data_IF_633738692262
#
_entry.id   IF_633738692262
#
_cell.length_a   1.000
_cell.length_b   1.000
_cell.length_c   1.000
_cell.angle_alpha   90.00
_cell.angle_beta   90.00
_cell.angle_gamma   90.00
#
_symmetry.space_group_name_H-M   'P 1'
#
loop_
_entity.id
_entity.type
_entity.pdbx_description
1 polymer ?
#
# COMPACT_ATOMS: atom_id res chain seq x y z
N UNK A 1 -4.55 9.72 6.62
CA UNK A 1 -4.50 8.33 6.61
C UNK A 1 -5.75 7.38 6.53
N UNK A 2 -6.26 7.09 7.11
CA UNK A 2 -7.83 6.15 6.91
C UNK A 2 -8.36 6.27 5.87
N UNK A 3 -8.57 7.62 5.49
CA UNK A 3 -9.92 7.74 4.67
C UNK A 3 -8.75 7.94 3.12
N UNK A 4 -7.20 8.18 2.98
CA UNK A 4 -6.56 7.66 2.02
C UNK A 4 -6.52 6.26 1.93
N UNK A 5 -6.66 5.23 2.69
CA UNK A 5 -6.30 3.78 2.91
C UNK A 5 -7.82 3.85 2.12
N UNK A 6 -8.85 3.99 2.43
CA UNK A 6 -10.35 3.57 1.75
C UNK A 6 -10.62 4.22 0.24
N UNK A 7 -10.04 4.99 0.19
CA UNK A 7 -10.06 5.87 -1.04
C UNK A 7 -9.25 4.57 -2.31
N UNK A 8 -7.78 4.83 -1.66
CA UNK A 8 -6.59 4.14 -2.38
C UNK A 8 -6.93 2.43 -2.64
N UNK A 9 -7.85 1.73 -1.82
CA UNK A 9 -8.25 0.54 -1.63
C UNK A 9 -9.47 0.60 -3.06
N UNK A 10 -10.46 1.70 -3.45
CA UNK A 10 -11.47 1.80 -3.87
C UNK A 10 -10.58 1.64 -5.45
N UNK A 11 -9.56 2.46 -5.59
CA UNK A 11 -8.95 3.27 -6.67
C UNK A 11 -7.81 1.99 -7.43
N UNK A 12 -7.20 0.97 -6.53
CA UNK A 12 -6.86 -0.19 -6.23
C UNK A 12 -5.30 0.08 -6.13
N UNK A 13 -5.08 1.32 -5.57
CA UNK A 13 -2.99 1.04 -4.93
C UNK A 13 -3.20 0.42 -3.58
N UNK A 14 -1.64 0.21 -3.73
CA UNK A 14 -1.23 -0.09 -2.65
C UNK A 14 -1.09 0.83 -1.07
N UNK A 15 -1.01 0.60 -0.15
CA UNK A 15 -0.82 1.28 1.18
C UNK A 15 0.25 2.74 0.51
N UNK A 16 1.18 2.14 0.31
CA UNK A 16 2.08 2.95 0.05
C UNK A 16 1.66 4.50 -0.60
N UNK A 17 1.36 3.56 -1.94
CA UNK A 17 0.79 4.35 -2.81
C UNK A 17 -0.26 5.34 -2.35
N UNK A 18 -1.39 5.04 -1.93
CA UNK A 18 -2.26 6.17 -1.26
C UNK A 18 -1.91 6.71 -0.59
N UNK A 19 -0.47 6.79 0.22
CA UNK A 19 -0.23 8.25 1.23
C UNK A 19 0.53 8.60 0.11
N UNK A 20 1.22 7.94 -0.63
CA UNK A 20 1.99 8.92 -1.57
C UNK A 20 1.35 9.72 -2.45
N UNK A 21 -0.30 8.97 -2.97
CA UNK A 21 -1.00 10.26 -3.56
C UNK A 21 -1.55 11.42 -2.77
N UNK A 22 -2.40 10.71 -1.67
CA UNK A 22 -2.61 12.26 -0.76
C UNK A 22 -1.48 13.00 -0.78
N UNK A 23 -0.22 12.88 -0.01
CA UNK A 23 0.82 14.03 -0.01
C UNK A 23 0.64 14.92 -1.36
N UNK A 24 1.24 13.62 -2.51
CA UNK A 24 1.43 14.41 -3.59
C UNK A 24 0.85 15.63 -4.51
N UNK A 25 -0.71 14.77 -4.57
CA UNK A 25 -1.55 15.80 -4.79
C UNK A 25 -2.40 17.25 -3.67
N UNK A 26 -1.68 17.22 -2.44
CA UNK A 26 -2.36 17.83 -1.68
C UNK A 26 -3.66 17.43 -1.45
N UNK A 27 -4.33 16.04 -1.09
CA UNK A 27 -5.92 15.85 -1.22
C UNK A 27 -6.31 14.78 -1.28
N UNK A 28 -7.43 14.40 -1.63
CA UNK A 28 -7.76 13.50 -1.96
C UNK A 28 -9.34 13.31 -3.16
N UNK A 29 -9.31 12.78 -4.35
CA UNK A 29 -10.69 12.71 -5.05
C UNK A 29 -11.81 11.50 -3.79
N UNK A 30 -12.58 12.69 -3.43
CA UNK A 30 -13.71 12.08 -2.66
C UNK A 30 -15.18 11.61 -4.39
N UNK A 31 -15.13 10.01 -4.21
CA UNK A 31 -15.52 9.60 -5.29
C UNK A 31 -17.62 10.13 -5.21
N UNK A 32 -17.93 10.48 -6.16
CA UNK A 32 -19.77 10.42 -5.75
C UNK A 32 -20.64 9.20 -5.14
N UNK A 33 -21.97 9.10 -4.60
CA UNK A 33 -22.34 8.32 -5.01
C UNK A 33 -22.67 7.16 -5.58
N UNK A 34 -23.32 8.26 -6.92
CA UNK A 34 -23.54 7.42 -8.30
C UNK A 34 -22.42 6.33 -8.83
N UNK A 35 -21.03 6.91 -8.71
CA UNK A 35 -19.95 6.37 -9.13
C UNK A 35 -19.44 5.14 -8.36
N UNK A 36 -19.80 5.34 -6.89
CA UNK A 36 -19.70 3.85 -6.13
C UNK A 36 -20.61 2.69 -6.18
N UNK A 37 -22.15 3.58 -6.05
CA UNK A 37 -22.96 2.28 -6.38
C UNK A 37 -22.77 1.42 -8.14
N UNK A 38 -22.04 2.39 -8.88
CA UNK A 38 -22.12 1.82 -10.43
C UNK A 38 -20.66 0.73 -9.58
N UNK A 39 -20.01 0.86 -9.30
CA UNK A 39 -18.89 0.02 -8.80
C UNK A 39 -19.47 -1.46 -8.39
N UNK A 40 -20.17 -1.07 -7.43
CA UNK A 40 -20.92 -2.39 -6.48
C UNK A 40 -21.28 -3.06 -7.42
N UNK A 41 -22.49 -2.50 -8.42
CA UNK A 41 -22.91 -3.27 -9.49
C UNK A 41 -22.59 -3.85 -9.85
N UNK A 42 -20.95 -3.85 -10.11
CA UNK A 42 -20.24 -4.93 -10.92
C UNK A 42 -19.45 -6.15 -9.88
N UNK A 43 -20.05 -6.56 -9.15
CA UNK A 43 -19.66 -7.23 -8.13
C UNK A 43 -19.02 -8.49 -8.70
N UNK A 44 -20.21 -8.86 -9.33
CA UNK A 44 -20.33 -10.29 -10.12
C UNK A 44 -18.55 -10.54 -11.19
N UNK A 45 -18.76 -9.55 -11.65
CA UNK A 45 -17.28 -9.55 -12.75
C UNK A 45 -16.16 -9.18 -12.00
N UNK A 46 -16.43 -7.68 -11.05
CA UNK A 46 -15.30 -7.23 -10.22
C UNK A 46 -15.10 -7.60 -8.88
N UNK A 47 -15.37 -8.47 -8.14
CA UNK A 47 -15.74 -8.67 -6.57
C UNK A 47 -14.96 -7.76 -5.71
N UNK A 48 -13.65 -7.45 -5.73
CA UNK A 48 -12.77 -7.14 -5.26
C UNK A 48 -12.91 -5.27 -4.79
N UNK A 49 -13.09 -4.67 -6.47
CA UNK A 49 -13.36 -3.20 -6.65
C UNK A 49 -15.18 -3.15 -6.45
N UNK A 50 -15.89 -3.70 -6.14
CA UNK A 50 -16.94 -3.65 -5.76
C UNK A 50 -17.09 -3.36 -3.96
N UNK A 51 -16.38 -4.93 -3.34
CA UNK A 51 -16.17 -4.91 -1.80
C UNK A 51 -15.55 -3.51 -1.30
N UNK A 52 -14.50 -2.54 -2.33
CA UNK A 52 -14.06 -1.88 -1.66
C UNK A 52 -14.42 -0.47 -1.55
N UNK A 53 -15.34 -0.65 -2.97
CA UNK A 53 -15.91 0.50 -3.34
C UNK A 53 -17.27 0.36 -2.07
N UNK A 54 -18.03 -0.78 -1.74
CA UNK A 54 -18.79 -0.72 -0.49
C UNK A 54 -18.49 -0.35 0.79
N UNK A 55 -17.13 -0.50 1.25
CA UNK A 55 -16.19 -0.01 1.82
C UNK A 55 -15.94 1.64 1.94
N UNK A 56 -15.61 2.54 1.07
CA UNK A 56 -15.65 3.64 0.82
C UNK A 56 -16.97 4.33 1.19
N UNK A 57 -17.88 3.79 0.21
CA UNK A 57 -19.31 4.02 0.46
C UNK A 57 -19.81 4.49 1.69
N UNK A 58 -19.36 3.61 2.74
CA UNK A 58 -20.01 3.28 4.07
C UNK A 58 -19.14 4.25 5.15
N UNK A 59 -18.12 4.48 4.49
CA UNK A 59 -17.33 5.47 5.25
C UNK A 59 -17.84 6.72 5.26
N UNK A 60 -17.88 6.83 3.92
CA UNK A 60 -18.33 8.55 3.67
C UNK A 60 -19.36 9.06 4.13
N UNK A 61 -20.59 7.81 4.41
CA UNK A 61 -21.97 8.34 4.52
C UNK A 61 -21.42 8.36 6.66
N UNK A 62 -20.96 7.32 7.12
CA UNK A 62 -20.93 7.97 8.36
C UNK A 62 -19.78 9.15 8.62
N UNK A 63 -19.01 9.11 7.79
CA UNK A 63 -18.56 10.51 7.99
C UNK A 63 -18.96 11.91 7.47
N UNK A 64 -20.25 11.77 6.74
CA UNK A 64 -20.73 12.58 6.08
C UNK A 64 -20.35 13.55 5.17
N UNK A 65 -18.93 12.61 4.47
CA UNK A 65 -18.49 13.28 3.59
C UNK A 65 -19.03 13.65 2.26
N UNK A 66 -18.43 15.19 1.60
CA UNK A 66 -19.39 14.95 0.25
C UNK A 66 -18.50 14.72 -0.88
N UNK A 67 -18.81 14.61 -1.96
CA UNK A 67 -18.18 14.14 -2.71
C UNK A 67 -17.52 15.58 -3.57
N UNK A 68 -16.27 15.29 -4.15
CA UNK A 68 -15.35 16.58 -4.70
C UNK A 68 -14.15 16.26 -4.72
N UNK A 69 -13.07 17.26 -4.52
CA UNK A 69 -11.72 17.32 -4.10
C UNK A 69 -11.72 18.07 -2.66
N UNK A 70 -11.25 16.71 -1.67
CA UNK A 70 -11.04 16.91 0.13
C UNK A 70 -9.23 17.93 -0.04
N UNK A 71 -8.99 18.69 0.21
CA UNK A 71 -7.89 19.72 0.02
C UNK A 71 -7.27 19.08 1.33
N UNK A 72 -5.96 19.08 1.41
CA UNK A 72 -5.31 18.89 2.49
C UNK A 72 -3.74 18.79 2.47
N UNK A 73 -3.52 20.04 2.49
CA UNK A 73 -2.08 20.61 2.28
C UNK A 73 -0.66 20.26 2.62
N UNK A 74 0.11 19.75 2.30
CA UNK A 74 1.30 19.11 2.53
C UNK A 74 2.07 20.46 2.42
N UNK A 75 2.95 20.93 2.66
CA UNK A 75 3.49 22.01 2.69
C UNK A 75 4.99 21.51 2.33
N UNK A 76 5.45 20.46 3.17
CA UNK A 76 6.98 20.25 2.89
C UNK A 76 7.00 19.31 1.93
N UNK A 77 5.88 18.42 1.34
CA UNK A 77 5.89 17.11 0.48
C UNK A 77 6.97 17.30 -0.54
N UNK A 78 7.43 18.31 -0.83
CA UNK A 78 8.89 18.10 -1.61
C UNK A 78 9.92 17.46 -1.30
N UNK A 79 10.30 16.99 -0.25
CA UNK A 79 11.25 16.87 0.86
C UNK A 79 10.73 15.14 1.20
N UNK A 80 9.62 14.63 1.34
CA UNK A 80 8.80 13.32 1.13
C UNK A 80 9.29 12.25 0.46
N UNK A 81 9.44 11.40 0.80
CA UNK A 81 9.83 10.16 -0.16
C UNK A 81 8.59 9.40 -0.79
N UNK A 82 7.46 9.31 0.22
CA UNK A 82 5.73 8.88 -0.51
C UNK A 82 5.50 9.50 -1.73
N UNK A 83 5.53 11.07 -1.48
CA UNK A 83 5.39 12.26 -2.52
C UNK A 83 6.06 11.74 -3.90
N UNK A 84 7.47 11.64 -3.29
CA UNK A 84 8.56 11.39 -4.53
C UNK A 84 8.66 10.20 -5.31
N UNK A 85 8.17 9.01 -4.62
CA UNK A 85 7.93 7.45 -5.14
C UNK A 85 6.75 7.88 -5.73
N UNK A 86 5.27 8.27 -5.24
CA UNK A 86 4.49 8.34 -6.11
C UNK A 86 4.49 9.03 -7.65
N UNK A 87 4.89 10.06 -7.59
CA UNK A 87 5.37 11.09 -8.79
C UNK A 87 6.33 10.56 -9.72
N UNK A 88 7.42 9.79 -9.31
CA UNK A 88 8.22 9.12 -10.16
C UNK A 88 8.22 8.10 -10.48
N UNK A 89 6.56 7.08 -10.07
CA UNK A 89 6.46 5.68 -10.20
C UNK A 89 7.17 4.76 -9.70
N UNK A 90 7.89 4.91 -8.77
CA UNK A 90 8.84 3.98 -7.60
C UNK A 90 8.14 3.40 -7.09
N UNK A 91 7.96 1.95 -7.19
CA UNK A 91 7.24 1.43 -5.73
C UNK A 91 7.52 1.83 -4.74
N UNK A 92 6.59 1.87 -4.15
CA UNK A 92 6.51 2.51 -2.15
C UNK A 92 5.55 1.46 -1.27
N UNK A 93 6.54 0.63 -0.34
CA UNK A 93 4.99 -0.07 -0.06
C UNK A 93 5.50 0.22 1.14
N UNK A 94 3.81 -0.10 2.01
CA UNK A 94 3.94 -0.14 3.66
C UNK A 94 3.03 -1.31 3.78
N UNK A 95 3.68 -1.72 4.79
CA UNK A 95 3.45 -3.18 5.72
C UNK A 95 3.17 -2.74 7.10
N UNK A 96 2.07 -2.70 7.40
CA UNK A 96 1.64 -2.02 8.76
C UNK A 96 0.90 -3.70 9.45
N UNK A 97 1.39 -3.67 10.65
CA UNK A 97 1.31 -4.68 11.97
C UNK A 97 -0.23 -4.22 12.49
N UNK A 98 -1.39 -5.14 12.73
CA UNK A 98 -2.44 -4.95 13.50
C UNK A 98 -2.12 -4.82 14.83
N UNK A 99 -2.51 -3.90 15.65
CA UNK A 99 -1.71 -3.63 17.00
C UNK A 99 -0.67 -2.57 17.53
N UNK A 100 -0.04 -2.53 16.23
CA UNK A 100 1.08 -1.81 16.05
C UNK A 100 1.07 -0.11 16.17
N UNK A 101 0.14 0.12 14.73
CA UNK A 101 0.46 1.37 14.33
C UNK A 101 -1.28 2.29 15.39
N UNK A 102 -0.68 3.41 15.49
CA UNK A 102 -2.01 4.33 16.18
C UNK A 102 -3.08 4.42 15.17
N UNK A 103 -2.94 4.43 13.80
CA UNK A 103 -3.95 4.53 13.02
C UNK A 103 -5.78 3.89 13.55
N UNK A 104 -5.64 2.53 13.94
CA UNK A 104 -6.19 1.92 14.60
C UNK A 104 -7.75 2.56 15.42
N UNK A 105 -7.10 3.61 16.11
CA UNK A 105 -8.03 4.41 16.67
C UNK A 105 -8.77 5.35 16.47
N UNK A 106 -8.63 5.48 14.86
CA UNK A 106 -9.32 6.77 14.32
C UNK A 106 -10.83 5.88 13.59
N UNK A 107 -11.78 6.71 13.63
CA UNK A 107 -13.26 6.43 13.50
C UNK A 107 -13.07 5.83 12.30
N UNK A 108 -12.51 6.50 11.36
CA UNK A 108 -12.46 6.05 9.36
C UNK A 108 -11.72 5.05 9.58
N UNK A 109 -11.28 4.22 10.50
CA UNK A 109 -10.12 3.30 10.46
C UNK A 109 -10.82 1.54 9.86
N UNK A 110 -10.23 1.05 8.30
CA UNK A 110 -10.86 -0.25 7.94
C UNK A 110 -9.90 -1.02 7.74
N UNK A 111 -9.95 -2.03 8.40
CA UNK A 111 -9.62 -3.41 8.43
C UNK A 111 -9.25 -3.87 7.34
N UNK A 112 -10.75 -3.62 6.54
CA UNK A 112 -10.59 -4.71 5.24
C UNK A 112 -9.52 -3.61 3.91
N UNK A 113 -9.88 -2.30 4.50
CA UNK A 113 -8.96 -1.13 3.19
C UNK A 113 -7.27 -1.18 3.72
N UNK A 114 -7.00 -1.89 4.77
CA UNK A 114 -5.73 -1.70 5.14
C UNK A 114 -5.22 -3.17 4.88
N UNK A 115 -6.14 -4.45 5.07
CA UNK A 115 -5.64 -5.37 4.39
C UNK A 115 -5.53 -5.59 2.92
N UNK A 116 -6.07 -4.66 2.04
CA UNK A 116 -6.64 -4.70 0.61
C UNK A 116 -5.35 -3.95 0.17
N UNK A 117 -4.77 -2.94 0.88
CA UNK A 117 -3.60 -2.13 0.26
C UNK A 117 -2.60 -2.66 0.52
N UNK A 118 -1.87 -2.94 1.99
CA UNK A 118 -1.46 -3.42 2.21
C UNK A 118 -0.99 -5.05 1.86
N UNK A 119 -2.11 -5.97 1.13
CA UNK A 119 -2.26 -7.07 0.56
C UNK A 119 -1.00 -7.04 -0.62
N UNK A 120 -1.35 -5.75 -1.19
CA UNK A 120 -1.12 -5.32 -2.77
C UNK A 120 0.27 -4.71 -2.34
N UNK A 121 0.87 -4.20 -1.65
CA UNK A 121 1.91 -3.51 -1.31
C UNK A 121 2.94 -5.16 -1.16
N UNK A 122 2.31 -5.77 -0.27
CA UNK A 122 2.97 -7.27 0.31
C UNK A 122 3.73 -8.12 -1.42
N UNK A 123 2.68 -8.07 -2.19
CA UNK A 123 2.92 -8.39 -3.58
C UNK A 123 3.47 -7.76 -4.30
N UNK A 124 3.68 -6.33 -4.38
CA UNK A 124 4.54 -5.33 -4.79
C UNK A 124 6.04 -5.94 -4.78
N UNK A 125 6.42 -5.87 -3.29
CA UNK A 125 7.49 -6.04 -2.80
C UNK A 125 8.07 -7.82 -3.09
N UNK A 126 7.22 -8.52 -2.86
CA UNK A 126 7.74 -9.85 -3.57
C UNK A 126 8.07 -9.63 -5.04
N UNK A 127 7.08 -9.19 -5.45
CA UNK A 127 8.06 -8.99 -7.15
C UNK A 127 9.02 -8.14 -7.46
N UNK A 128 9.07 -7.57 -6.92
CA UNK A 128 10.67 -6.77 -6.63
C UNK A 128 11.56 -7.74 -5.65
N UNK A 129 11.54 -8.46 -4.84
CA UNK A 129 12.20 -9.43 -4.87
C UNK A 129 12.99 -10.40 -5.93
N UNK A 130 11.46 -11.06 -6.32
CA UNK A 130 11.81 -11.91 -7.73
C UNK A 130 12.50 -11.73 -8.73
N UNK A 131 13.17 -10.03 -8.50
CA UNK A 131 14.02 -9.95 -9.44
C UNK A 131 15.20 -9.61 -8.69
N UNK A 132 15.43 -10.07 -7.63
CA UNK A 132 16.94 -9.26 -7.12
C UNK A 132 18.20 -9.99 -7.50
N UNK A 133 18.04 -10.86 -8.34
CA UNK A 133 19.50 -11.87 -8.54
C UNK A 133 20.21 -10.42 -9.31
N UNK A 134 21.45 -10.24 -8.84
CA UNK A 134 22.59 -9.35 -9.22
C UNK A 134 22.12 -8.18 -8.72
N UNK A 135 21.27 -8.33 -7.39
CA UNK A 135 20.90 -6.99 -7.41
C UNK A 135 21.47 -6.70 -5.52
N UNK A 136 20.97 -5.67 -4.94
CA UNK A 136 21.02 -4.95 -3.75
C UNK A 136 19.67 -5.08 -2.96
N UNK A 137 20.08 -6.38 -1.49
CA UNK A 137 18.49 -5.61 -0.62
C UNK A 137 19.82 -4.64 0.44
N UNK A 138 18.49 -3.84 0.73
CA UNK A 138 19.78 -2.66 2.08
C UNK A 138 18.43 -2.69 3.00
N UNK A 139 18.67 -2.88 4.17
CA UNK A 139 17.96 -2.86 5.18
C UNK A 139 18.27 -1.68 6.34
N UNK A 140 17.57 -1.02 6.76
CA UNK A 140 18.21 0.39 7.10
C UNK A 140 17.64 0.26 8.81
N UNK A 141 17.91 0.38 9.90
CA UNK A 141 17.29 0.47 10.85
C UNK A 141 15.81 -0.44 11.23
N UNK A 142 15.94 -1.53 10.86
CA UNK A 142 14.69 -2.60 10.95
C UNK A 142 15.47 -3.91 11.37
N UNK A 143 15.62 -4.14 12.39
CA UNK A 143 16.53 -5.49 12.47
C UNK A 143 14.99 -6.60 12.73
N UNK A 144 13.98 -6.57 13.15
CA UNK A 144 12.92 -7.16 12.94
C UNK A 144 12.23 -7.16 11.71
N UNK A 145 11.15 -6.19 11.54
CA UNK A 145 10.35 -6.47 10.59
C UNK A 145 11.04 -6.70 8.85
N UNK A 146 12.09 -5.87 9.03
CA UNK A 146 12.90 -6.37 7.57
C UNK A 146 13.02 -7.79 6.78
N UNK A 147 13.78 -8.09 7.82
CA UNK A 147 14.22 -9.11 7.71
C UNK A 147 13.18 -10.02 7.41
N UNK A 148 12.44 -10.36 8.41
CA UNK A 148 11.48 -11.03 7.99
C UNK A 148 10.43 -11.14 7.25
N UNK A 149 9.77 -9.85 6.19
CA UNK A 149 9.28 -9.55 4.93
C UNK A 149 10.07 -9.82 4.18
N UNK A 150 11.34 -9.91 4.26
CA UNK A 150 12.46 -10.06 3.16
C UNK A 150 12.31 -11.61 2.94
N UNK A 151 12.53 -12.37 4.42
CA UNK A 151 12.54 -13.89 4.16
C UNK A 151 11.46 -14.12 3.19
N UNK A 152 10.32 -14.01 3.78
CA UNK A 152 8.90 -14.62 3.37
C UNK A 152 8.52 -14.22 1.90
N UNK A 153 9.13 -12.87 1.12
CA UNK A 153 9.16 -12.63 -0.17
C UNK A 153 10.17 -13.88 -0.59
N UNK A 154 11.13 -13.37 -0.18
CA UNK A 154 12.20 -14.33 -1.08
C UNK A 154 11.95 -15.70 -1.24
N UNK A 155 11.35 -16.50 -0.18
CA UNK A 155 10.85 -17.64 -0.05
C UNK A 155 9.68 -18.26 -1.23
N UNK A 156 8.74 -17.10 -1.10
CA UNK A 156 7.57 -16.68 -2.32
C UNK A 156 8.45 -17.13 -3.79
N UNK A 157 9.29 -15.51 -4.08
CA UNK A 157 9.67 -15.91 -5.60
C UNK A 157 10.71 -16.96 -5.43
N UNK A 158 11.40 -17.42 -4.78
CA UNK A 158 12.41 -18.71 -4.78
C UNK A 158 11.42 -20.14 -5.34
N UNK A 159 10.04 -20.27 -4.87
CA UNK A 159 9.40 -20.85 -5.05
C UNK A 159 9.23 -21.12 -6.32
N UNK A 160 8.37 -19.78 -6.90
CA UNK A 160 8.10 -19.91 -8.26
C UNK A 160 9.05 -19.85 -9.06
N UNK A 161 10.45 -18.93 -9.02
CA UNK A 161 11.57 -19.31 -9.73
C UNK A 161 12.18 -20.59 -10.04
N UNK A 162 11.34 -21.63 -9.20
CA UNK A 162 12.03 -23.06 -9.35
C UNK A 162 10.83 -23.82 -10.51
N UNK A 163 9.93 -23.57 -10.33
CA UNK A 163 8.86 -23.98 -11.43
C UNK A 163 9.53 -23.39 -12.89
N UNK A 164 10.26 -22.39 -12.62
CA UNK A 164 10.59 -21.76 -14.00
C UNK A 164 12.17 -22.24 -14.56
N UNK A 165 12.79 -23.02 -13.90
CA UNK A 165 14.11 -23.43 -13.57
C UNK A 165 14.96 -22.00 -13.53
N UNK A 166 14.42 -21.17 -12.89
CA UNK A 166 15.39 -19.79 -12.59
C UNK A 166 15.52 -19.83 -11.18
N UNK A 167 16.76 -19.53 -10.88
CA UNK A 167 17.35 -19.07 -9.37
C UNK A 167 17.40 -17.86 -9.25
N UNK A 168 17.41 -17.45 -7.72
CA UNK A 168 17.31 -16.04 -6.66
C UNK A 168 18.39 -16.71 -5.85
N UNK A 169 19.94 -16.56 -6.10
CA UNK A 169 21.14 -17.26 -5.27
C UNK A 169 22.28 -15.78 -5.27
N UNK A 170 22.31 -15.09 -6.55
CA UNK A 170 23.17 -14.01 -6.31
C UNK A 170 23.24 -12.60 -6.25
N UNK A 171 22.73 -12.31 -4.65
CA UNK A 171 22.89 -10.98 -4.24
C UNK A 171 23.24 -10.24 -3.12
N UNK A 172 23.34 -9.10 -3.10
CA UNK A 172 24.22 -8.82 -1.94
C UNK A 172 23.24 -8.19 -0.72
N UNK A 173 23.09 -8.62 0.59
CA UNK A 173 22.20 -8.14 1.78
C UNK A 173 23.22 -7.33 2.41
N UNK A 174 22.64 -5.97 2.51
CA UNK A 174 23.89 -4.88 3.53
C UNK A 174 22.59 -4.51 4.51
N UNK A 175 23.09 -4.68 5.55
CA UNK A 175 22.41 -3.79 7.09
C UNK A 175 22.77 -3.17 7.69
N UNK A 176 22.03 -1.90 8.16
CA UNK A 176 22.46 -1.10 8.54
C UNK A 176 21.54 -0.74 9.94
N UNK A 177 22.20 -0.62 10.56
CA UNK A 177 21.88 -0.66 12.39
C UNK A 177 22.50 -0.11 13.10
N UNK A 178 22.19 -0.11 14.41
CA UNK A 178 22.54 0.51 16.00
C UNK A 178 23.19 -0.85 15.88
N UNK A 179 24.58 -0.74 16.50
CA UNK A 179 25.42 -1.94 16.68
C UNK A 179 24.36 -2.30 18.47
N UNK A 180 23.96 -3.46 19.12
CA UNK A 180 24.09 -3.64 20.68
C UNK A 180 25.03 -3.19 21.45
#
# INVERSE_FOLDING_TARGET
LSLALLVGAAEGLGYGESVGALVARDGLRIPSREELLGRITRAATEPEEAAAAADLLSALQAAQLSPGFLRIEHPYKRFGLQAAAFRLQIPYTGHPMFGHDIIYTHPLNSGAAVGRTAQRDFLRFARSVASLEGGVYLSVGSAIMSPMIFEKSLSMARNLAHQEDRRIEHFDLVVVDLAP
#
